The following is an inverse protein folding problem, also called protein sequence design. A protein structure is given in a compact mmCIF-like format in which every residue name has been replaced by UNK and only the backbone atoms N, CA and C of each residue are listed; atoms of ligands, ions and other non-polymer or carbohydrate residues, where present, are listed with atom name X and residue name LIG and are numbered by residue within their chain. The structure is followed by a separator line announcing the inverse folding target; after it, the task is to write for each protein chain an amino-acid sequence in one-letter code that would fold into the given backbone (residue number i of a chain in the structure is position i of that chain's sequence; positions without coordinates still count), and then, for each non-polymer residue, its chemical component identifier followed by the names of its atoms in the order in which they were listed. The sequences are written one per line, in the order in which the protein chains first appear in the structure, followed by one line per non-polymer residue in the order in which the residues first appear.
data_IF_992758203249
#
_entry.id   IF_992758203249
#
_cell.length_a   1.000
_cell.length_b   1.000
_cell.length_c   1.000
_cell.angle_alpha   90.00
_cell.angle_beta   90.00
_cell.angle_gamma   90.00
#
_symmetry.space_group_name_H-M   'P 1'
#
loop_
_entity.id
_entity.type
_entity.pdbx_description
1 polymer ?
#
# COMPACT_ATOMS: atom_id res chain seq x y z
N UNK A 1 1.45 -2.59 -16.12
CA UNK A 1 1.56 -1.69 -14.92
C UNK A 1 3.08 -1.01 -14.74
N UNK A 2 4.34 -1.96 -15.31
CA UNK A 2 5.81 -1.51 -15.00
C UNK A 2 5.62 -0.52 -16.50
N UNK A 3 4.95 -0.60 -17.51
CA UNK A 3 5.30 0.56 -18.34
C UNK A 3 4.46 1.84 -17.95
N UNK A 4 3.47 1.82 -17.37
CA UNK A 4 2.80 3.06 -16.44
C UNK A 4 3.98 3.58 -15.59
N UNK A 5 4.88 2.86 -14.83
CA UNK A 5 5.56 3.04 -13.78
C UNK A 5 6.42 3.76 -14.09
N UNK A 6 7.31 3.44 -15.71
CA UNK A 6 8.14 3.99 -16.22
C UNK A 6 7.92 5.37 -16.91
N UNK A 7 6.93 5.62 -17.18
CA UNK A 7 6.14 6.90 -17.91
C UNK A 7 5.64 7.81 -16.98
N UNK A 8 5.73 7.26 -15.34
CA UNK A 8 5.63 8.21 -14.52
C UNK A 8 6.86 8.45 -13.87
N UNK A 9 8.16 7.97 -13.92
CA UNK A 9 9.19 8.02 -13.76
C UNK A 9 9.81 8.67 -14.14
N UNK A 10 9.65 8.95 -16.13
CA UNK A 10 10.71 9.51 -16.72
C UNK A 10 9.90 10.91 -16.52
N UNK A 11 8.89 11.42 -15.74
CA UNK A 11 8.61 13.25 -16.02
C UNK A 11 8.98 13.32 -14.62
N UNK A 12 10.39 12.62 -13.64
CA UNK A 12 10.61 12.73 -12.76
C UNK A 12 9.90 13.67 -11.62
N UNK A 13 8.73 13.15 -10.91
CA UNK A 13 7.68 13.31 -10.00
C UNK A 13 8.57 13.52 -8.83
N UNK A 14 8.40 14.46 -7.78
CA UNK A 14 8.50 14.43 -5.90
C UNK A 14 7.95 13.14 -5.74
N UNK A 15 5.98 13.01 -6.17
CA UNK A 15 5.42 12.24 -5.47
C UNK A 15 4.63 11.61 -6.13
N UNK A 16 4.46 10.39 -6.58
CA UNK A 16 3.98 9.46 -7.15
C UNK A 16 3.01 8.49 -6.71
N UNK A 17 1.40 8.77 -7.43
CA UNK A 17 0.24 8.49 -6.66
C UNK A 17 -0.29 6.68 -7.67
N UNK A 18 -0.33 5.96 -7.13
CA UNK A 18 -0.50 4.74 -7.24
C UNK A 18 -2.14 3.88 -6.52
N UNK A 19 -2.98 3.65 -7.68
CA UNK A 19 -4.16 3.30 -7.66
C UNK A 19 -4.05 2.10 -7.75
N UNK A 20 -4.35 1.23 -6.86
CA UNK A 20 -4.84 -0.04 -6.99
C UNK A 20 -3.68 -0.97 -8.01
N UNK A 21 -2.15 -0.92 -7.50
CA UNK A 21 -1.57 -1.06 -8.78
C UNK A 21 -1.44 -2.48 -8.69
N UNK A 22 -1.76 -3.08 -7.74
CA UNK A 22 -1.61 -4.77 -7.82
C UNK A 22 -3.27 -5.14 -8.62
N UNK A 23 -4.25 -4.63 -8.06
CA UNK A 23 -5.91 -5.34 -8.22
C UNK A 23 -6.13 -6.29 -9.39
N UNK A 24 -5.33 -5.73 -10.92
CA UNK A 24 -5.85 -6.56 -11.72
C UNK A 24 -4.45 -7.21 -12.56
N UNK A 25 -3.41 -7.96 -11.39
CA UNK A 25 -2.54 -8.50 -12.13
C UNK A 25 -2.68 -10.22 -11.42
N UNK A 26 -1.81 -10.87 -12.41
CA UNK A 26 -1.58 -12.23 -11.52
C UNK A 26 -0.63 -12.22 -10.30
N UNK A 27 -0.58 -13.57 -9.55
CA UNK A 27 -0.44 -13.19 -8.64
C UNK A 27 1.30 -12.96 -8.87
N UNK A 28 1.54 -13.75 -9.62
CA UNK A 28 2.85 -13.69 -9.78
C UNK A 28 4.06 -12.19 -10.41
N UNK A 29 2.94 -11.71 -11.09
CA UNK A 29 3.50 -10.20 -11.39
C UNK A 29 3.35 -9.20 -10.01
N UNK A 30 2.48 -9.76 -8.83
CA UNK A 30 2.28 -8.73 -8.11
C UNK A 30 4.04 -8.30 -7.29
N UNK A 31 4.74 -9.72 -7.48
CA UNK A 31 5.98 -9.88 -6.93
C UNK A 31 7.01 -8.18 -7.27
N UNK A 32 6.88 -8.52 -8.95
CA UNK A 32 7.57 -7.48 -9.52
C UNK A 32 7.26 -6.39 -9.02
N UNK A 33 5.87 -5.85 -9.26
CA UNK A 33 5.56 -4.70 -8.80
C UNK A 33 5.91 -3.83 -7.38
N UNK A 34 5.71 -5.30 -6.55
CA UNK A 34 6.24 -4.64 -5.31
C UNK A 34 7.72 -4.33 -5.33
N UNK A 35 9.04 -4.94 -5.87
CA UNK A 35 10.27 -4.59 -6.11
C UNK A 35 10.73 -3.70 -6.94
N UNK A 36 9.43 -3.10 -7.86
CA UNK A 36 9.69 -1.83 -8.60
C UNK A 36 9.55 -0.45 -7.31
N UNK A 37 8.66 -0.76 -6.85
CA UNK A 37 7.95 0.01 -5.46
C UNK A 37 9.63 0.04 -4.12
N UNK A 38 9.68 -0.93 -3.90
CA UNK A 38 10.85 -0.93 -3.45
C UNK A 38 12.16 -0.30 -3.96
N UNK A 39 12.41 -0.66 -4.91
CA UNK A 39 13.75 0.25 -5.66
C UNK A 39 13.66 1.64 -5.70
N UNK A 40 12.14 2.29 -6.05
CA UNK A 40 11.73 3.57 -6.07
C UNK A 40 11.69 4.39 -4.55
N UNK A 41 11.59 3.71 -4.01
CA UNK A 41 11.40 4.16 -2.90
C UNK A 41 13.16 4.19 -2.00
N UNK A 42 13.69 3.18 -2.62
CA UNK A 42 15.12 3.48 -1.42
C UNK A 42 15.98 4.40 -2.59
N UNK A 43 15.36 4.85 -3.92
CA UNK A 43 15.70 5.96 -4.43
C UNK A 43 15.35 7.18 -3.99
N UNK A 44 14.48 6.98 -2.74
CA UNK A 44 13.97 8.41 -2.26
C UNK A 44 12.70 8.66 -2.62
N UNK A 45 12.10 8.13 -3.48
CA UNK A 45 10.78 8.29 -4.15
C UNK A 45 9.50 7.61 -3.30
N UNK A 46 8.99 9.21 -2.85
CA UNK A 46 7.84 9.53 -2.19
C UNK A 46 6.35 8.72 -3.01
N UNK A 47 5.87 8.05 -2.23
CA UNK A 47 4.36 7.07 -3.16
C UNK A 47 3.60 7.59 -2.42
N UNK A 48 2.36 7.65 -2.28
CA UNK A 48 0.90 7.26 -2.26
C UNK A 48 0.38 6.25 -2.51
N UNK A 49 -0.01 5.36 -2.06
CA UNK A 49 -0.44 3.70 -2.57
C UNK A 49 -1.76 3.61 -2.16
N UNK A 50 -2.98 3.65 -2.64
CA UNK A 50 -4.43 3.24 -2.52
C UNK A 50 -4.88 2.04 -2.77
N UNK A 51 -4.73 0.97 -1.69
CA UNK A 51 -5.19 -0.50 -2.26
C UNK A 51 -5.89 -1.16 -0.93
N UNK A 52 -6.40 -2.07 -1.51
CA UNK A 52 -7.58 -2.98 -0.41
C UNK A 52 -6.67 -4.11 -0.34
N UNK A 53 -5.81 -4.60 -1.07
CA UNK A 53 -4.43 -6.04 -0.34
C UNK A 53 -3.84 -5.71 0.82
N UNK A 54 -4.06 -5.79 1.68
CA UNK A 54 -3.25 -5.89 3.08
C UNK A 54 -2.05 -6.33 2.93
N UNK A 55 -1.89 -7.30 2.10
CA UNK A 55 -0.60 -8.33 1.81
C UNK A 55 0.61 -7.32 1.20
N UNK A 56 -0.40 -6.55 0.40
CA UNK A 56 0.76 -5.26 -0.66
C UNK A 56 1.45 -4.28 0.29
N UNK A 57 -0.02 -3.84 1.51
CA UNK A 57 -0.09 -2.49 2.22
C UNK A 57 1.67 -2.97 2.93
N UNK A 58 1.57 -4.33 3.80
CA UNK A 58 2.63 -4.81 4.61
C UNK A 58 3.05 -4.85 4.57
N UNK A 59 3.90 -5.47 2.83
CA UNK A 59 5.03 -5.41 2.52
C UNK A 59 6.04 -4.11 2.10
N UNK A 60 5.13 -2.96 1.47
CA UNK A 60 5.39 -2.40 0.97
C UNK A 60 5.60 -0.83 1.72
N UNK A 61 4.58 -0.29 2.13
CA UNK A 61 4.35 0.68 3.31
C UNK A 61 5.11 1.24 4.53
N UNK A 62 5.69 2.27 4.48
CA UNK A 62 6.87 2.55 5.59
C UNK A 62 5.17 3.51 6.57
N UNK A 63 5.03 4.04 6.10
CA UNK A 63 3.19 4.22 7.09
C UNK A 63 2.08 3.56 6.23
N UNK A 64 1.06 3.68 7.14
CA UNK A 64 -0.17 3.15 6.55
C UNK A 64 -1.57 3.95 7.17
N UNK A 65 -2.61 4.30 6.38
CA UNK A 65 -3.66 5.17 6.84
C UNK A 65 -4.66 4.20 6.70
N UNK A 66 -5.84 4.14 7.75
CA UNK A 66 -7.07 3.25 7.20
C UNK A 66 -8.20 4.84 7.62
N UNK A 67 -8.67 4.48 5.93
CA UNK A 67 -9.33 5.12 6.00
C UNK A 67 -11.32 4.73 5.98
N UNK A 68 -12.14 5.27 6.56
CA UNK A 68 -13.76 4.60 6.31
C UNK A 68 -14.37 6.16 6.23
N UNK A 69 -15.32 5.94 5.14
CA UNK A 69 -16.55 6.83 4.86
C UNK A 69 -15.92 8.35 4.38
N UNK A 70 -14.24 8.84 4.13
CA UNK A 70 -14.07 9.78 3.60
C UNK A 70 -13.17 10.17 4.88
N UNK A 71 -13.30 9.67 5.84
CA UNK A 71 -12.79 10.09 7.37
C UNK A 71 -11.36 9.33 7.30
N UNK A 72 -9.74 9.92 8.17
CA UNK A 72 -8.89 8.81 8.37
C UNK A 72 -9.22 7.93 9.73
N UNK A 73 -9.78 6.90 9.98
CA UNK A 73 -9.17 6.39 11.62
C UNK A 73 -8.71 6.55 12.15
N UNK A 74 -7.12 5.68 11.54
CA UNK A 74 -5.91 5.75 12.06
C UNK A 74 -4.94 5.03 11.14
N UNK A 75 -3.98 5.93 11.25
CA UNK A 75 -2.76 6.00 11.07
C UNK A 75 -1.57 5.88 11.39
N UNK A 76 -0.07 4.99 11.09
CA UNK A 76 0.93 4.88 11.77
C UNK A 76 1.50 3.74 10.99
N UNK A 77 3.27 2.99 11.47
CA UNK A 77 3.50 2.46 11.13
C UNK A 77 2.59 0.80 10.75
N UNK A 78 3.40 0.25 9.96
CA UNK A 78 2.83 -1.07 9.43
C UNK A 78 2.75 -2.27 11.12
N UNK A 79 3.27 -2.08 11.36
CA UNK A 79 3.12 -2.86 12.56
C UNK A 79 2.18 -2.65 13.69
N UNK A 80 1.82 -1.27 13.65
CA UNK A 80 0.30 -0.56 14.60
C UNK A 80 -0.76 -1.15 14.04
N UNK A 81 -0.89 -0.54 12.34
CA UNK A 81 -2.03 -0.78 11.81
C UNK A 81 -2.67 -2.65 11.78
N UNK A 82 -1.78 -3.56 11.65
CA UNK A 82 -2.17 -5.05 11.44
C UNK A 82 -1.93 -5.58 12.66
N UNK A 83 -0.83 -5.17 13.33
CA UNK A 83 -0.77 -6.28 14.41
C UNK A 83 -1.04 -5.56 15.71
N UNK A 84 -1.09 -4.14 16.07
CA UNK A 84 -1.42 -3.62 17.33
C UNK A 84 -2.47 -2.81 16.99
N UNK A 85 -3.62 -2.45 16.43
CA UNK A 85 -4.90 -1.44 15.81
C UNK A 85 -5.07 -0.99 17.26
N UNK A 86 -5.28 0.38 17.33
CA UNK A 86 -5.39 1.44 18.64
C UNK A 86 -7.12 1.65 18.23
N UNK A 87 -7.63 1.60 17.33
CA UNK A 87 -8.91 1.96 17.00
C UNK A 87 -10.06 0.61 16.80
N UNK A 88 -11.21 0.88 17.54
CA UNK A 88 -11.92 -0.58 17.61
C UNK A 88 -12.34 -0.65 15.58
N UNK A 89 -12.33 0.40 15.00
CA UNK A 89 -12.61 -0.04 13.99
C UNK A 89 -11.76 -0.39 12.86
N UNK A 90 -10.44 -0.35 12.99
CA UNK A 90 -9.18 -0.89 12.76
C UNK A 90 -9.58 -2.07 13.17
N UNK A 91 -9.15 -2.51 14.49
CA UNK A 91 -9.28 -4.00 14.88
C UNK A 91 -10.42 -4.78 14.42
N UNK A 92 -11.14 -4.10 13.90
CA UNK A 92 -12.67 -4.87 13.09
C UNK A 92 -12.35 -5.19 11.82
N UNK A 93 -11.64 -4.52 11.13
CA UNK A 93 -11.21 -4.11 9.53
C UNK A 93 -9.93 -5.60 9.81
N UNK A 94 -8.86 -5.83 10.34
CA UNK A 94 -7.81 -6.47 10.36
C UNK A 94 -8.53 -7.47 10.70
N UNK A 95 -8.89 -7.80 11.46
CA UNK A 95 -9.64 -9.36 11.84
C UNK A 95 -10.43 -10.15 10.96
N UNK A 96 -11.15 -9.18 10.52
CA UNK A 96 -12.15 -9.52 9.16
C UNK A 96 -11.54 -10.15 7.96
N UNK A 97 -10.59 -9.28 7.72
CA UNK A 97 -9.57 -10.16 6.68
C UNK A 97 -8.80 -10.98 7.18
N UNK A 98 -7.64 -10.78 8.47
CA UNK A 98 -7.09 -12.09 8.48
C UNK A 98 -7.75 -13.32 8.92
N UNK A 99 -9.25 -13.11 9.25
CA UNK A 99 -10.14 -14.25 9.07
C UNK A 99 -10.40 -15.03 8.40
N UNK A 100 -9.93 -14.78 6.98
CA UNK A 100 -10.46 -15.24 5.67
C UNK A 100 -9.25 -16.35 5.57
N UNK A 101 -8.43 -16.32 5.92
CA UNK A 101 -7.38 -16.78 5.64
C UNK A 101 -7.73 -18.58 5.41
#
# INVERSE_FOLDING_TARGET
QRVAIARALALEPRIVLFDEPTSALDPELVGSVLQVMRDLREAGMTMLVVSHELQFARAAADRVVFMEDGVIVEQGPPAQIFGDPQQARTRAFVARIDGHH
#
